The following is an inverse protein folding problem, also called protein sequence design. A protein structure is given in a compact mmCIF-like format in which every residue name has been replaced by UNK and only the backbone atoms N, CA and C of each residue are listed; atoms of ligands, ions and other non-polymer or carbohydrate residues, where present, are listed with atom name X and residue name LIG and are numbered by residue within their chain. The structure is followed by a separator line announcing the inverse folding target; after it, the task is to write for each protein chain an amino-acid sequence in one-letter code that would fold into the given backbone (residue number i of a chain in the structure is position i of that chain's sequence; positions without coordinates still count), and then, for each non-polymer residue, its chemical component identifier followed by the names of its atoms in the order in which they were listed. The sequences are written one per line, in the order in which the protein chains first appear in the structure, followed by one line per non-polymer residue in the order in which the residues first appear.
data_IF_069125328773
#
_entry.id   IF_069125328773
#
_cell.length_a   1.000
_cell.length_b   1.000
_cell.length_c   1.000
_cell.angle_alpha   90.00
_cell.angle_beta   90.00
_cell.angle_gamma   90.00
#
_symmetry.space_group_name_H-M   'P 1'
#
loop_
_entity.id
_entity.type
_entity.pdbx_description
1 polymer ?
#
# COMPACT_ATOMS: atom_id res chain seq x y z
N UNK A 1 2.85 4.10 12.29
CA UNK A 1 1.17 3.62 12.72
C UNK A 1 0.68 2.89 11.77
N UNK A 2 -0.28 2.14 12.07
CA UNK A 2 -1.04 1.47 11.11
C UNK A 2 -2.51 2.10 11.26
N UNK A 3 -3.60 1.61 10.12
CA UNK A 3 -4.58 1.99 10.14
C UNK A 3 -5.26 2.05 10.71
N UNK A 4 -5.83 2.36 11.64
CA UNK A 4 -7.00 2.01 13.07
C UNK A 4 -6.51 1.83 13.87
N UNK A 5 -4.53 1.77 14.10
CA UNK A 5 -4.05 1.29 15.45
C UNK A 5 -3.91 0.31 15.42
N UNK A 6 -4.35 -1.31 14.67
CA UNK A 6 -4.83 -2.45 14.63
C UNK A 6 -3.49 -3.04 15.72
N UNK A 7 -2.36 -2.37 15.11
CA UNK A 7 -0.97 -3.08 15.42
C UNK A 7 -0.28 -2.12 16.40
N UNK A 8 0.63 -2.28 17.64
CA UNK A 8 1.44 -1.12 18.35
C UNK A 8 1.71 -0.34 16.76
N UNK A 9 2.78 0.80 17.75
CA UNK A 9 3.41 1.08 16.50
C UNK A 9 4.97 0.63 16.43
N UNK A 10 5.88 0.43 15.90
CA UNK A 10 6.88 -0.02 15.33
C UNK A 10 7.92 0.60 14.39
N UNK A 11 9.44 0.24 14.38
CA UNK A 11 10.27 1.00 13.59
C UNK A 11 10.82 0.03 12.59
N UNK A 12 10.67 0.17 11.24
CA UNK A 12 11.25 -0.39 10.27
C UNK A 12 12.37 0.01 9.79
N UNK A 13 13.14 -1.45 8.97
CA UNK A 13 14.07 -0.83 8.09
C UNK A 13 13.92 -0.47 6.73
N UNK A 14 14.63 0.73 6.30
CA UNK A 14 13.88 1.21 4.79
C UNK A 14 14.05 -0.17 3.42
N UNK A 15 14.99 -0.76 4.29
CA UNK A 15 14.79 -2.42 3.19
C UNK A 15 13.54 -2.88 2.80
N UNK A 16 12.58 -2.55 3.99
CA UNK A 16 11.09 -3.21 3.99
C UNK A 16 10.21 -2.31 3.69
N UNK A 17 10.81 -1.21 3.39
CA UNK A 17 9.59 0.23 2.54
C UNK A 17 9.87 0.21 1.42
N UNK A 18 8.85 0.20 0.66
CA UNK A 18 7.86 0.30 -0.30
C UNK A 18 6.96 1.46 -0.48
N UNK A 19 7.32 2.27 -1.98
CA UNK A 19 6.53 3.32 -2.25
C UNK A 19 5.46 2.98 -3.59
N UNK A 20 4.62 2.55 -3.27
CA UNK A 20 3.67 2.67 -5.00
C UNK A 20 3.95 4.05 -5.85
N UNK A 21 4.90 4.06 -7.06
CA UNK A 21 4.24 5.09 -7.64
C UNK A 21 3.24 4.99 -8.70
N UNK A 22 2.33 5.85 -8.89
CA UNK A 22 1.15 6.17 -9.68
C UNK A 22 1.12 5.79 -11.06
N UNK A 23 1.25 4.36 -11.60
CA UNK A 23 1.18 3.65 -12.59
C UNK A 23 -0.25 3.91 -13.31
N UNK A 24 -0.05 3.67 -14.43
CA UNK A 24 -1.53 3.65 -15.60
C UNK A 24 -1.75 2.25 -15.47
N UNK A 25 -3.04 2.28 -14.96
CA UNK A 25 -3.84 0.96 -14.98
C UNK A 25 -3.95 -0.28 -16.05
N UNK A 26 -3.05 -1.30 -16.04
CA UNK A 26 -2.77 -1.68 -16.86
C UNK A 26 -3.62 -2.81 -16.72
N UNK A 27 -4.79 -3.38 -18.17
CA UNK A 27 -5.58 -4.26 -18.31
C UNK A 27 -5.06 -5.65 -17.83
N UNK A 28 -5.65 -6.45 -16.80
CA UNK A 28 -5.31 -7.48 -16.41
C UNK A 28 -6.00 -8.96 -16.78
N UNK A 29 -5.29 -9.88 -17.18
CA UNK A 29 -6.03 -10.73 -18.09
C UNK A 29 -5.71 -12.19 -16.86
N UNK A 30 -6.98 -12.91 -17.48
CA UNK A 30 -6.48 -14.77 -16.92
C UNK A 30 -5.39 -14.90 -17.19
N UNK A 31 -4.68 -15.55 -15.90
CA UNK A 31 -3.24 -16.27 -15.71
C UNK A 31 -2.03 -15.28 -15.63
N UNK A 32 -2.62 -14.08 -15.21
CA UNK A 32 -1.56 -12.86 -14.70
C UNK A 32 -1.62 -12.96 -13.22
N UNK A 33 -0.13 -12.63 -12.80
CA UNK A 33 0.30 -12.65 -11.34
C UNK A 33 -0.02 -11.13 -11.09
N UNK A 34 -1.24 -11.08 -10.11
CA UNK A 34 -1.03 -9.89 -9.93
C UNK A 34 -1.11 -9.35 -8.36
N UNK A 35 -0.58 -8.20 -7.87
CA UNK A 35 -1.06 -7.86 -6.42
C UNK A 35 -2.76 -7.59 -6.02
N UNK A 36 -3.28 -8.55 -5.29
CA UNK A 36 -4.82 -8.20 -5.03
C UNK A 36 -5.03 -7.44 -3.11
N UNK A 37 -5.78 -7.03 -3.49
CA UNK A 37 -6.47 -6.49 -1.63
C UNK A 37 -7.34 -7.63 -0.91
N UNK A 38 -6.51 -8.62 -0.25
CA UNK A 38 -7.25 -9.72 0.29
C UNK A 38 -7.79 -9.22 1.38
N UNK A 39 -9.08 -9.86 2.48
CA UNK A 39 -9.23 -9.66 3.51
C UNK A 39 -8.52 -11.04 4.43
N UNK A 40 -7.73 -10.45 5.80
CA UNK A 40 -7.25 -11.05 6.51
C UNK A 40 -8.54 -11.86 7.76
N UNK A 41 -7.85 -13.00 8.29
CA UNK A 41 -9.20 -13.01 9.22
C UNK A 41 -8.93 -12.72 10.54
N UNK A 42 -7.91 -11.34 10.45
CA UNK A 42 -7.97 -10.62 11.99
C UNK A 42 -9.06 -8.99 11.13
N UNK A 43 -9.91 -9.23 10.50
CA UNK A 43 -10.46 -8.20 9.64
C UNK A 43 -9.52 -7.16 8.99
N UNK A 44 -8.23 -7.28 8.69
CA UNK A 44 -7.40 -6.18 7.96
C UNK A 44 -7.12 -6.55 6.54
N UNK A 45 -7.70 -5.36 5.67
CA UNK A 45 -7.15 -5.86 3.92
C UNK A 45 -6.00 -5.72 4.09
N UNK A 46 -5.03 -6.43 2.87
CA UNK A 46 -3.54 -6.16 2.89
C UNK A 46 -3.52 -6.88 1.24
N UNK A 47 -2.37 -5.99 0.40
CA UNK A 47 -1.96 -6.77 -0.40
C UNK A 47 -1.19 -7.92 -0.75
N UNK A 48 -1.51 -8.71 -1.35
CA UNK A 48 -0.64 -9.90 -1.57
C UNK A 48 -0.49 -10.11 -3.03
N UNK A 49 0.32 -11.06 -4.01
CA UNK A 49 0.68 -11.79 -4.62
C UNK A 49 -0.37 -12.98 -4.89
N UNK A 50 -1.32 -12.63 -6.11
CA UNK A 50 -2.05 -13.73 -6.18
C UNK A 50 -2.13 -13.84 -8.07
N UNK A 51 -2.65 -15.59 -8.45
CA UNK A 51 -3.02 -15.70 -9.69
C UNK A 51 -4.28 -15.40 -10.09
N UNK A 52 -4.30 -14.89 -11.08
CA UNK A 52 -6.47 -14.41 -11.63
C UNK A 52 -6.29 -15.91 -12.38
N UNK A 53 -7.26 -16.69 -11.72
CA UNK A 53 -7.70 -18.07 -12.69
C UNK A 53 -8.97 -17.63 -12.87
N UNK A 54 -9.85 -16.50 -13.04
CA UNK A 54 -11.24 -16.31 -13.51
C UNK A 54 -11.52 -14.49 -14.15
N UNK A 55 -11.87 -13.76 -14.51
CA UNK A 55 -12.50 -12.66 -14.47
C UNK A 55 -14.14 -13.07 -15.47
N UNK A 56 -15.16 -12.47 -14.46
CA UNK A 56 -16.49 -12.17 -14.51
C UNK A 56 -16.67 -10.30 -14.06
N UNK A 57 -17.00 -10.28 -15.55
CA UNK A 57 -17.21 -8.68 -15.49
C UNK A 57 -15.78 -8.01 -13.88
N UNK A 58 -16.57 -7.01 -13.45
CA UNK A 58 -15.99 -6.72 -12.26
C UNK A 58 -15.56 -7.29 -11.19
N UNK A 59 -15.45 -8.82 -11.27
CA UNK A 59 -15.18 -9.51 -10.32
C UNK A 59 -13.85 -10.47 -10.90
N UNK A 60 -13.06 -10.25 -10.17
CA UNK A 60 -11.75 -11.15 -10.04
C UNK A 60 -11.46 -12.46 -9.58
N UNK A 61 -11.68 -13.46 -9.53
CA UNK A 61 -11.24 -14.46 -9.30
C UNK A 61 -9.74 -14.95 -8.96
N UNK A 62 -9.09 -14.91 -7.92
CA UNK A 62 -7.57 -14.74 -7.87
C UNK A 62 -7.61 -16.01 -6.46
N UNK A 63 -6.14 -16.47 -6.93
CA UNK A 63 -5.54 -17.56 -5.82
C UNK A 63 -3.86 -16.77 -5.66
N UNK A 64 -4.12 -17.02 -4.22
CA UNK A 64 -2.80 -16.62 -3.33
C UNK A 64 -1.39 -17.69 -3.86
N UNK A 65 -0.67 -16.76 -3.94
CA UNK A 65 0.44 -17.27 -4.54
C UNK A 65 1.70 -17.66 -3.63
N UNK A 66 1.78 -16.80 -2.50
CA UNK A 66 2.63 -16.52 -1.66
C UNK A 66 1.84 -16.75 -0.22
N UNK A 67 2.11 -17.77 0.75
CA UNK A 67 1.28 -18.49 1.58
C UNK A 67 0.44 -19.55 1.84
N UNK A 68 -0.09 -19.65 2.54
CA UNK A 68 -1.44 -20.76 2.26
C UNK A 68 -2.08 -20.64 1.24
N UNK A 69 -2.45 -21.76 0.03
CA UNK A 69 -3.51 -21.71 -0.70
C UNK A 69 -4.97 -21.24 -0.40
N UNK A 70 -5.28 -19.96 -0.69
CA UNK A 70 -6.69 -19.30 -0.65
C UNK A 70 -6.85 -18.55 -1.80
N UNK A 71 -8.29 -18.85 -2.14
CA UNK A 71 -8.56 -18.73 -3.51
C UNK A 71 -9.78 -17.45 -2.61
N UNK A 72 -9.93 -16.16 -3.31
CA UNK A 72 -10.52 -14.81 -3.05
C UNK A 72 -11.20 -14.16 -4.01
N UNK A 73 -12.35 -13.90 -3.90
CA UNK A 73 -12.97 -13.00 -5.49
C UNK A 73 -12.90 -11.58 -4.78
N UNK A 74 -12.27 -10.81 -5.59
CA UNK A 74 -11.90 -9.03 -5.43
C UNK A 74 -12.68 -8.15 -6.67
N UNK A 75 -12.45 -7.68 -6.40
CA UNK A 75 -13.09 -6.45 -7.86
C UNK A 75 -11.88 -5.90 -8.01
N UNK A 76 -11.90 -5.42 -9.24
CA UNK A 76 -11.09 -5.15 -10.22
C UNK A 76 -10.00 -3.99 -10.03
N UNK A 77 -11.25 -2.99 -8.93
CA UNK A 77 -10.38 -1.82 -8.33
C UNK A 77 -9.69 -2.07 -6.82
N UNK A 78 -9.80 -3.77 -6.83
CA UNK A 78 -9.14 -4.04 -5.52
C UNK A 78 -7.65 -5.06 -5.70
N UNK A 79 -7.57 -4.87 -7.23
CA UNK A 79 -6.56 -5.46 -8.25
C UNK A 79 -5.04 -4.60 -8.73
N UNK A 80 -4.29 -4.67 -8.35
CA UNK A 80 -3.01 -4.18 -9.23
C UNK A 80 -2.50 -5.08 -10.10
N UNK A 81 -2.14 -4.68 -11.45
CA UNK A 81 -1.38 -5.44 -12.32
C UNK A 81 -0.03 -5.25 -11.84
N UNK A 82 0.39 -6.53 -12.70
CA UNK A 82 2.20 -7.30 -12.40
C UNK A 82 3.01 -6.08 -12.19
N UNK A 83 2.69 -4.74 -13.28
CA UNK A 83 3.34 -3.49 -13.53
C UNK A 83 3.42 -2.76 -12.31
N UNK A 84 3.11 -2.87 -11.49
CA UNK A 84 2.63 -1.83 -9.94
C UNK A 84 4.27 -1.66 -9.92
N UNK A 85 4.92 -0.07 -9.98
CA UNK A 85 6.31 0.14 -9.55
C UNK A 85 6.73 0.56 -8.24
N UNK A 86 7.61 -0.05 -7.86
CA UNK A 86 7.68 0.20 -6.26
C UNK A 86 8.96 1.18 -6.36
N UNK A 87 8.59 2.51 -5.48
CA UNK A 87 10.29 3.14 -5.36
C UNK A 87 10.85 2.55 -4.18
N UNK A 88 12.09 1.95 -3.93
CA UNK A 88 12.93 1.68 -2.26
C UNK A 88 12.63 2.97 -1.92
N UNK A 89 12.81 3.49 -0.69
CA UNK A 89 12.55 4.49 0.03
C UNK A 89 14.50 4.26 0.33
N UNK A 90 15.29 5.49 0.51
CA UNK A 90 16.99 5.45 0.99
C UNK A 90 16.26 6.67 1.87
N UNK A 91 17.71 6.65 2.91
CA UNK A 91 17.68 7.66 4.02
C UNK A 91 17.29 9.03 3.47
N UNK A 92 17.56 9.48 2.50
CA UNK A 92 18.45 10.58 2.03
C UNK A 92 16.70 10.90 1.03
N UNK A 93 15.66 10.20 0.52
CA UNK A 93 14.78 10.44 0.52
C UNK A 93 13.35 11.33 1.59
N UNK A 94 14.23 10.75 2.55
CA UNK A 94 13.34 11.60 3.68
C UNK A 94 13.39 13.00 4.26
N UNK A 95 12.94 13.90 3.72
CA UNK A 95 13.03 15.17 4.34
C UNK A 95 12.31 15.39 5.66
N UNK A 96 12.55 15.60 6.57
CA UNK A 96 11.93 16.25 8.19
C UNK A 96 11.85 18.04 7.90
N UNK A 97 10.56 18.43 7.46
CA UNK A 97 10.58 19.60 7.60
C UNK A 97 9.77 19.80 8.90
N UNK A 98 10.13 20.86 9.78
CA UNK A 98 8.99 21.04 11.17
C UNK A 98 8.65 22.29 10.47
N UNK A 99 6.90 22.16 10.40
CA UNK A 99 6.28 23.02 9.88
C UNK A 99 5.81 23.88 11.66
N UNK A 100 6.81 24.92 11.81
CA UNK A 100 6.63 25.97 12.81
C UNK A 100 5.22 26.44 12.74
N UNK A 101 4.12 26.09 13.44
CA UNK A 101 3.15 26.52 13.43
C UNK A 101 2.72 28.20 13.88
N UNK A 102 3.05 29.27 13.70
CA UNK A 102 3.01 30.43 14.64
C UNK A 102 1.54 30.16 14.80
N UNK A 103 1.76 29.28 16.63
CA UNK A 103 0.32 30.11 17.36
C UNK A 103 0.25 31.06 18.03
N UNK A 104 -0.75 31.90 18.13
CA UNK A 104 -1.46 32.68 18.73
C UNK A 104 -2.01 31.69 19.74
N UNK A 105 -1.55 31.14 20.91
CA UNK A 105 -2.16 30.51 21.80
C UNK A 105 -1.65 28.81 22.26
N UNK A 106 -1.10 28.59 22.42
CA UNK A 106 -1.08 27.55 23.54
C UNK A 106 -1.44 26.02 22.45
N UNK A 107 -0.54 25.22 22.00
CA UNK A 107 0.16 23.64 22.38
C UNK A 107 -1.05 22.77 22.40
N UNK A 108 -0.73 21.61 21.30
CA UNK A 108 0.62 21.04 21.02
C UNK A 108 0.83 20.54 19.70
N UNK A 109 2.41 20.99 19.54
CA UNK A 109 3.15 20.75 18.69
C UNK A 109 2.18 19.56 17.69
N UNK A 110 2.08 19.43 16.37
CA UNK A 110 1.72 18.64 15.48
C UNK A 110 2.71 18.42 14.70
N UNK A 111 3.69 17.85 14.38
CA UNK A 111 4.92 17.08 13.58
C UNK A 111 4.04 16.40 12.39
N UNK A 112 4.05 17.28 11.69
CA UNK A 112 3.23 16.73 10.05
C UNK A 112 4.68 16.48 9.02
N UNK A 113 4.54 14.83 9.00
CA UNK A 113 5.94 14.23 7.92
C UNK A 113 5.25 15.06 6.67
N UNK A 114 6.04 15.55 5.81
CA UNK A 114 5.73 15.93 4.50
C UNK A 114 6.84 14.97 3.65
N UNK A 115 6.74 13.82 3.22
CA UNK A 115 7.43 13.77 1.92
C UNK A 115 7.24 14.59 1.02
N UNK A 116 8.28 14.90 0.30
CA UNK A 116 8.62 15.62 -0.84
C UNK A 116 8.09 14.96 -1.89
N UNK A 117 6.88 14.27 -2.24
CA UNK A 117 6.59 13.98 -3.49
C UNK A 117 6.10 14.38 -4.38
N UNK A 118 6.48 15.19 -5.58
CA UNK A 118 5.89 15.81 -6.98
C UNK A 118 4.21 14.97 -6.51
N UNK A 119 3.22 16.18 -6.14
CA UNK A 119 1.70 15.94 -6.72
C UNK A 119 1.46 14.88 -7.38
N UNK A 120 0.82 14.30 -6.42
CA UNK A 120 -0.41 13.01 -6.75
C UNK A 120 -0.03 11.61 -6.58
N UNK A 121 1.27 11.40 -5.26
CA UNK A 121 1.48 10.41 -4.57
C UNK A 121 0.67 10.20 -3.30
N UNK A 122 -0.68 9.60 -3.46
CA UNK A 122 -1.19 9.09 -2.04
C UNK A 122 0.00 7.82 -1.16
N UNK A 123 0.31 8.68 -0.40
CA UNK A 123 1.57 7.32 0.38
C UNK A 123 0.45 6.73 1.10
N UNK A 124 0.34 5.48 0.82
CA UNK A 124 0.43 4.35 1.56
C UNK A 124 1.38 3.45 2.04
N UNK A 125 2.47 3.59 3.03
CA UNK A 125 3.44 2.61 3.01
C UNK A 125 2.96 1.83 4.15
N UNK A 126 2.77 0.74 3.68
CA UNK A 126 2.88 -0.61 3.94
C UNK A 126 4.38 -1.26 4.12
N UNK A 127 4.93 -1.79 5.69
CA UNK A 127 5.80 -2.45 5.52
C UNK A 127 5.33 -3.65 5.99
N UNK A 128 5.79 -5.03 4.85
CA UNK A 128 5.99 -6.59 5.34
C UNK A 128 6.84 -6.59 6.41
#
# INVERSE_FOLDING_TARGET
SYPGDWRPRESVSFANCRVLQATTSHPIHKGDIIEALFQQQNGQAGWQKASVREIKADFIVVDSVEGPQHTDVVAANKCRSNGAQYLRISPADLRTDTISMLTFSSNPMLICYLANFSKTTLMHCRCF
#
